data_IF_111197366596
#
_entry.id   IF_111197366596
#
_cell.length_a   1.000
_cell.length_b   1.000
_cell.length_c   1.000
_cell.angle_alpha   90.00
_cell.angle_beta   90.00
_cell.angle_gamma   90.00
#
_symmetry.space_group_name_H-M   'P 1'
#
loop_
_entity.id
_entity.type
_entity.pdbx_description
1 polymer ?
#
# COMPACT_ATOMS: atom_id res chain seq x y z
N UNK A 1 -36.83 12.64 37.47
CA UNK A 1 -35.54 12.97 37.16
C UNK A 1 -34.39 12.24 36.62
N UNK A 2 -34.54 10.59 37.78
CA UNK A 2 -33.65 9.56 36.96
C UNK A 2 -33.92 9.59 35.88
N UNK A 3 -35.14 9.21 35.33
CA UNK A 3 -35.31 8.27 34.14
C UNK A 3 -35.00 9.17 32.69
N UNK A 4 -34.99 10.38 32.53
CA UNK A 4 -34.93 11.42 31.67
C UNK A 4 -32.80 11.54 31.84
N UNK A 5 -32.35 11.15 33.02
CA UNK A 5 -30.61 10.62 32.67
C UNK A 5 -30.26 9.80 32.33
N UNK A 6 -31.27 8.65 32.60
CA UNK A 6 -30.68 7.03 31.91
C UNK A 6 -30.53 7.36 30.50
N UNK A 7 -31.66 8.14 29.64
CA UNK A 7 -31.68 8.28 28.27
C UNK A 7 -30.56 9.11 27.88
N UNK A 8 -29.96 9.75 28.33
CA UNK A 8 -28.81 11.22 27.76
C UNK A 8 -28.11 10.28 27.86
N UNK A 9 -27.28 9.21 29.21
CA UNK A 9 -26.44 8.52 29.09
C UNK A 9 -26.55 7.28 27.93
N UNK A 10 -27.47 6.50 27.68
CA UNK A 10 -27.74 5.89 26.05
C UNK A 10 -28.05 6.40 25.14
N UNK A 11 -27.88 7.45 24.80
CA UNK A 11 -27.86 8.40 23.63
C UNK A 11 -26.70 8.67 23.34
N UNK A 12 -25.40 8.94 24.77
CA UNK A 12 -23.85 9.33 24.67
C UNK A 12 -23.33 8.25 24.11
N UNK A 13 -24.06 6.99 24.67
CA UNK A 13 -23.18 5.53 24.47
C UNK A 13 -23.53 5.08 22.71
N UNK A 14 -24.16 5.15 22.30
CA UNK A 14 -24.78 5.02 21.14
C UNK A 14 -23.44 5.80 20.01
N UNK A 15 -23.81 6.91 19.98
CA UNK A 15 -22.40 7.67 19.77
C UNK A 15 -21.47 7.45 19.64
N UNK A 16 -20.57 6.69 20.66
CA UNK A 16 -19.31 6.33 20.82
C UNK A 16 -19.10 5.19 19.65
N UNK A 17 -20.24 4.29 19.03
CA UNK A 17 -19.28 3.46 18.70
C UNK A 17 -19.20 3.26 16.70
N UNK A 18 -19.24 4.86 16.48
CA UNK A 18 -19.01 5.05 15.12
C UNK A 18 -17.99 5.51 14.61
N UNK A 19 -16.96 5.67 15.54
CA UNK A 19 -15.35 6.24 15.18
C UNK A 19 -14.49 5.56 15.79
N UNK A 20 -14.76 3.75 15.31
CA UNK A 20 -13.40 3.22 15.56
C UNK A 20 -12.28 3.24 14.49
N UNK A 21 -11.39 3.64 14.57
CA UNK A 21 -10.32 3.33 13.77
C UNK A 21 -10.29 2.09 13.39
N UNK A 22 -9.92 1.40 12.28
CA UNK A 22 -9.08 0.50 11.90
C UNK A 22 -7.96 0.18 11.64
N UNK A 23 -6.87 -0.22 12.27
CA UNK A 23 -5.43 -0.40 11.92
C UNK A 23 -4.98 -1.79 11.78
N UNK A 24 -4.65 -2.32 10.65
CA UNK A 24 -3.78 -3.51 10.76
C UNK A 24 -2.59 -3.43 9.79
N UNK A 25 -1.15 -3.95 10.06
CA UNK A 25 -0.53 -4.33 9.28
C UNK A 25 0.00 -5.62 9.89
N UNK A 26 0.56 -6.29 8.27
CA UNK A 26 0.94 -7.83 8.67
C UNK A 26 2.53 -7.97 7.78
N UNK A 27 3.36 -8.23 8.68
CA UNK A 27 5.01 -8.01 7.77
C UNK A 27 5.18 -10.28 7.92
N UNK A 28 5.34 -10.16 6.59
CA UNK A 28 5.94 -11.48 6.65
C UNK A 28 7.63 -11.22 5.76
N UNK A 29 8.54 -12.34 6.48
CA UNK A 29 9.83 -12.03 6.18
C UNK A 29 10.22 -13.47 6.37
N UNK A 30 10.74 -13.83 5.05
CA UNK A 30 11.69 -15.41 4.37
C UNK A 30 13.27 -15.06 3.85
N UNK A 31 13.78 -14.29 4.25
CA UNK A 31 14.76 -14.18 4.23
C UNK A 31 15.82 -14.91 4.63
N UNK A 32 17.05 -15.93 3.64
CA UNK A 32 17.55 -16.74 4.25
C UNK A 32 18.94 -15.73 3.79
N UNK A 33 20.38 -16.83 4.37
CA UNK A 33 21.26 -15.98 4.51
C UNK A 33 22.18 -16.35 2.96
N UNK A 34 21.38 -16.77 1.95
CA UNK A 34 21.53 -16.56 0.72
C UNK A 34 21.07 -14.83 -0.13
N UNK A 35 19.94 -14.55 0.38
CA UNK A 35 19.11 -13.35 0.51
C UNK A 35 20.23 -11.87 0.59
N UNK A 36 21.16 -12.29 1.31
CA UNK A 36 22.04 -11.26 1.62
C UNK A 36 22.77 -10.46 0.45
N UNK A 37 22.89 -11.55 -0.61
CA UNK A 37 23.23 -10.88 -1.82
C UNK A 37 22.39 -9.83 -2.20
N UNK A 38 20.98 -9.48 -2.24
CA UNK A 38 20.05 -8.55 -2.48
C UNK A 38 20.41 -7.07 -1.86
N UNK A 39 20.63 -6.08 -3.05
CA UNK A 39 21.39 -4.85 -2.88
C UNK A 39 20.57 -4.03 -3.39
N UNK A 40 19.83 -3.99 -4.15
CA UNK A 40 19.07 -3.08 -5.30
C UNK A 40 17.98 -3.19 -5.57
N UNK A 41 16.78 -2.49 -5.10
CA UNK A 41 15.83 -2.94 -5.28
C UNK A 41 15.09 -1.42 -6.37
N UNK A 42 13.63 -1.99 -6.98
CA UNK A 42 12.73 -0.72 -7.96
C UNK A 42 11.23 -1.15 -6.91
N UNK A 43 11.01 -0.40 -6.77
CA UNK A 43 9.72 -0.17 -6.77
C UNK A 43 8.56 0.38 -8.08
N UNK A 44 7.37 -1.52 -8.10
CA UNK A 44 6.79 -1.55 -9.36
C UNK A 44 5.35 -0.27 -8.75
N UNK A 45 4.77 -0.02 -10.09
CA UNK A 45 3.62 0.65 -9.88
C UNK A 45 2.57 -0.14 -9.36
N UNK A 46 1.74 -0.05 -8.51
CA UNK A 46 0.87 -0.74 -7.50
C UNK A 46 -0.78 -0.75 -8.52
N UNK A 47 -0.89 -2.07 -8.63
CA UNK A 47 -2.15 -2.51 -9.41
C UNK A 47 -2.91 -1.99 -8.84
N UNK A 48 -3.80 -1.24 -9.34
CA UNK A 48 -5.37 -0.04 -8.77
C UNK A 48 -6.40 -0.35 -9.82
N UNK A 49 -6.30 -1.78 -10.62
CA UNK A 49 -7.40 -2.21 -11.16
C UNK A 49 -8.92 -2.49 -10.56
N UNK A 50 -8.55 -3.29 -8.99
CA UNK A 50 -9.82 -3.67 -8.76
C UNK A 50 -10.62 -2.14 -7.68
N UNK A 51 -9.96 -0.88 -8.03
CA UNK A 51 -10.72 0.43 -7.06
C UNK A 51 -11.29 0.95 -8.36
N UNK A 52 -10.73 0.85 -9.84
CA UNK A 52 -11.03 1.86 -10.44
C UNK A 52 -12.29 1.57 -10.89
N UNK A 53 -12.80 -0.34 -11.17
CA UNK A 53 -14.14 -0.90 -11.07
C UNK A 53 -15.26 -0.06 -10.18
N UNK A 54 -15.27 -0.08 -9.27
CA UNK A 54 -15.81 0.60 -7.61
C UNK A 54 -16.33 1.64 -7.94
N UNK A 55 -15.83 2.66 -8.61
CA UNK A 55 -16.10 3.94 -8.36
C UNK A 55 -17.93 4.29 -8.76
N UNK A 56 -18.43 3.38 -9.36
CA UNK A 56 -19.83 3.47 -9.94
C UNK A 56 -20.85 2.44 -9.19
N UNK A 57 -20.63 2.15 -8.21
CA UNK A 57 -21.67 1.34 -7.49
C UNK A 57 -22.18 1.78 -5.98
N UNK A 58 -22.73 2.95 -5.85
CA UNK A 58 -23.60 2.21 -4.68
C UNK A 58 -24.57 3.99 -4.31
N UNK A 59 -25.78 3.97 -4.75
CA UNK A 59 -26.70 5.11 -4.17
C UNK A 59 -26.65 5.52 -2.77
N UNK A 60 -26.17 4.64 -1.91
CA UNK A 60 -25.96 5.31 -0.50
C UNK A 60 -24.51 5.43 0.33
N UNK A 61 -23.51 4.69 -0.48
CA UNK A 61 -22.17 4.88 -0.31
C UNK A 61 -21.26 5.41 -0.97
N UNK A 62 -21.10 6.79 -1.24
CA UNK A 62 -20.33 6.96 -2.54
C UNK A 62 -18.35 7.09 -2.11
N UNK A 63 -17.85 5.87 -2.73
CA UNK A 63 -16.55 5.45 -2.53
C UNK A 63 -15.77 7.00 -3.66
N UNK A 64 -14.95 7.25 -3.69
CA UNK A 64 -14.08 8.27 -4.20
C UNK A 64 -12.79 7.83 -4.34
N UNK A 65 -12.14 6.90 -5.42
CA UNK A 65 -11.29 5.82 -6.03
C UNK A 65 -9.84 7.23 -6.20
N UNK A 66 -9.29 6.98 -5.90
CA UNK A 66 -7.71 7.96 -6.26
C UNK A 66 -7.33 7.92 -7.21
N UNK A 67 -7.53 8.36 -9.00
CA UNK A 67 -7.04 7.69 -10.22
C UNK A 67 -5.65 7.35 -10.07
N UNK A 68 -4.46 8.00 -9.47
CA UNK A 68 -3.24 7.64 -9.68
C UNK A 68 -2.47 6.89 -8.51
N UNK A 69 -3.51 6.73 -7.32
CA UNK A 69 -3.25 5.27 -6.14
C UNK A 69 -2.62 4.57 -6.73
N UNK A 70 -2.66 4.67 -7.39
CA UNK A 70 -0.80 2.90 -7.81
C UNK A 70 0.05 3.52 -7.83
N UNK A 71 0.16 5.18 -8.51
CA UNK A 71 1.58 5.50 -8.92
C UNK A 71 2.38 6.13 -7.24
N UNK A 72 0.61 6.93 -6.83
CA UNK A 72 1.30 7.68 -5.17
C UNK A 72 1.51 6.38 -4.46
N UNK A 73 1.13 5.36 -4.13
CA UNK A 73 1.59 4.34 -2.94
C UNK A 73 3.38 3.79 -3.82
N UNK A 74 3.65 3.78 -5.14
CA UNK A 74 5.00 3.04 -5.52
C UNK A 74 5.62 4.82 -5.09
N UNK A 75 5.82 5.65 -5.32
CA UNK A 75 6.29 6.84 -4.74
C UNK A 75 6.61 6.66 -2.96
N UNK A 76 5.26 6.34 -2.45
CA UNK A 76 5.19 6.57 -1.32
C UNK A 76 6.29 5.59 -0.46
N UNK A 77 6.58 4.37 -0.95
CA UNK A 77 6.83 2.90 -0.73
C UNK A 77 8.94 3.11 -1.63
N UNK A 78 9.10 3.71 -1.98
CA UNK A 78 9.95 4.14 -2.56
C UNK A 78 10.91 5.00 -1.61
N UNK A 79 10.10 5.97 -1.17
CA UNK A 79 10.52 7.26 -0.35
C UNK A 79 11.26 6.70 1.13
N UNK A 80 10.08 5.44 1.70
CA UNK A 80 10.28 5.15 2.95
C UNK A 80 11.07 4.20 2.83
N UNK A 81 11.30 2.69 1.66
CA UNK A 81 12.67 2.05 1.62
C UNK A 81 13.85 3.17 1.64
N UNK A 82 13.99 3.99 1.13
CA UNK A 82 14.98 4.95 0.67
C UNK A 82 15.38 5.32 2.13
N UNK A 83 14.78 5.82 2.82
CA UNK A 83 14.62 6.30 4.08
C UNK A 83 15.43 5.37 4.89
N UNK A 84 15.13 4.18 5.00
CA UNK A 84 15.52 2.90 5.40
C UNK A 84 17.47 2.84 5.21
N UNK A 85 17.46 2.33 4.35
CA UNK A 85 18.67 2.68 3.72
C UNK A 85 19.55 1.38 3.73
N UNK A 86 19.14 0.39 3.63
CA UNK A 86 19.60 -0.75 3.61
C UNK A 86 19.58 -1.41 2.37
N UNK A 87 18.59 -0.78 1.33
CA UNK A 87 18.69 -0.67 -0.41
C UNK A 87 19.18 -0.01 -0.92
N UNK A 88 19.92 0.02 -2.04
CA UNK A 88 19.78 0.76 -2.78
C UNK A 88 18.87 1.04 -3.85
N UNK A 89 17.70 1.90 -3.48
CA UNK A 89 16.33 2.43 -4.28
C UNK A 89 16.19 2.94 -5.67
N UNK A 90 16.03 2.41 -6.83
CA UNK A 90 15.76 3.16 -8.02
C UNK A 90 14.97 4.34 -7.84
N UNK A 91 14.91 5.47 -8.29
CA UNK A 91 13.88 6.19 -8.03
C UNK A 91 12.63 5.73 -9.10
N UNK A 92 11.44 6.74 -8.85
CA UNK A 92 10.44 6.07 -9.83
C UNK A 92 10.86 6.78 -11.40
N UNK A 93 11.35 8.12 -11.49
CA UNK A 93 11.90 8.29 -12.34
C UNK A 93 12.70 7.45 -13.38
N UNK A 94 13.78 6.82 -12.92
CA UNK A 94 14.97 5.89 -13.60
C UNK A 94 13.46 4.97 -13.58
N UNK A 95 12.62 4.13 -13.07
CA UNK A 95 12.29 2.56 -13.06
C UNK A 95 11.37 3.29 -14.36
N UNK A 96 10.81 4.84 -14.61
CA UNK A 96 9.77 4.86 -15.72
C UNK A 96 10.67 5.09 -17.40
N UNK A 97 12.21 5.60 -17.07
CA UNK A 97 12.81 5.75 -18.39
C UNK A 97 13.81 4.34 -18.82
N UNK A 98 14.02 3.50 -17.58
CA UNK A 98 14.26 2.26 -18.31
C UNK A 98 13.11 1.28 -19.12
N UNK A 99 11.33 1.53 -18.15
CA UNK A 99 10.92 0.75 -18.71
C UNK A 99 10.74 1.21 -20.22
N UNK A 100 10.31 2.51 -20.41
CA UNK A 100 10.06 3.60 -21.30
C UNK A 100 11.17 3.21 -22.62
N UNK A 101 12.64 3.02 -22.20
CA UNK A 101 13.68 2.70 -22.83
C UNK A 101 13.45 0.96 -23.44
N UNK A 102 12.91 0.45 -22.95
CA UNK A 102 12.77 -0.94 -23.65
C UNK A 102 11.20 -1.29 -24.58
N UNK A 103 10.46 -0.24 -24.58
CA UNK A 103 8.66 -0.32 -25.60
C UNK A 103 8.33 -1.24 -24.88
N UNK A 104 8.15 -1.31 -23.17
CA UNK A 104 7.18 -2.50 -22.74
C UNK A 104 6.41 -1.47 -21.52
N UNK A 105 5.02 -1.95 -21.43
CA UNK A 105 4.42 -1.09 -20.37
C UNK A 105 4.77 -2.20 -18.98
N UNK A 106 5.10 -0.87 -17.64
CA UNK A 106 5.22 -1.41 -16.46
C UNK A 106 4.56 -2.71 -15.95
N UNK A 107 2.88 -2.38 -15.95
CA UNK A 107 1.33 -3.13 -15.53
C UNK A 107 1.61 -4.53 -16.46
N UNK A 108 2.06 -4.51 -17.91
CA UNK A 108 2.14 -5.83 -18.44
C UNK A 108 3.53 -6.83 -17.87
N UNK A 109 4.74 -6.42 -18.00
CA UNK A 109 5.66 -6.84 -17.13
C UNK A 109 5.13 -7.90 -15.91
N UNK A 110 4.32 -6.82 -15.10
CA UNK A 110 4.28 -7.59 -13.81
C UNK A 110 2.95 -8.23 -13.48
N UNK A 111 2.11 -8.08 -14.70
CA UNK A 111 0.92 -9.36 -14.89
C UNK A 111 1.53 -10.49 -15.69
N UNK A 112 2.89 -10.54 -16.49
CA UNK A 112 3.25 -11.58 -16.72
C UNK A 112 4.59 -12.48 -15.81
N UNK A 113 4.63 -11.79 -14.14
CA UNK A 113 5.24 -12.23 -13.55
C UNK A 113 7.10 -12.65 -14.02
N UNK A 114 7.43 -11.97 -14.96
CA UNK A 114 8.78 -11.96 -15.83
C UNK A 114 9.89 -11.14 -14.45
N UNK A 115 9.58 -11.77 -13.35
CA UNK A 115 10.46 -11.17 -12.57
C UNK A 115 12.37 -11.06 -13.08
N UNK A 116 12.30 -11.88 -14.15
CA UNK A 116 14.14 -12.13 -14.64
C UNK A 116 13.71 -11.19 -15.35
N UNK A 117 12.91 -10.72 -16.21
CA UNK A 117 13.18 -9.62 -17.65
C UNK A 117 13.18 -8.82 -17.02
N UNK A 118 12.15 -8.24 -15.63
CA UNK A 118 12.51 -6.88 -15.01
C UNK A 118 14.05 -6.54 -14.32
N UNK A 119 14.04 -7.52 -13.27
CA UNK A 119 15.75 -7.22 -13.40
C UNK A 119 16.73 -7.64 -13.81
N UNK A 120 16.61 -7.41 -15.08
CA UNK A 120 17.54 -7.18 -16.54
C UNK A 120 17.34 -5.77 -16.86
N UNK A 121 15.85 -5.17 -17.37
CA UNK A 121 15.64 -4.16 -17.61
C UNK A 121 15.75 -3.10 -17.13
N UNK A 122 15.53 -3.40 -15.42
CA UNK A 122 16.24 -2.47 -14.41
C UNK A 122 16.91 -2.24 -14.01
N UNK A 123 17.52 -3.08 -13.90
CA UNK A 123 19.43 -3.56 -13.89
C UNK A 123 19.49 -3.63 -11.52
N UNK A 124 18.09 -4.42 -10.97
CA UNK A 124 18.01 -4.66 -9.98
C UNK A 124 18.09 -5.92 -9.92
N UNK A 125 18.23 -6.72 -8.52
CA UNK A 125 18.26 -7.76 -7.22
C UNK A 125 17.28 -8.22 -6.89
N UNK A 126 15.93 -7.01 -6.47
CA UNK A 126 14.94 -7.62 -6.46
C UNK A 126 13.90 -6.50 -6.79
N UNK A 127 12.43 -6.53 -6.98
CA UNK A 127 11.40 -6.08 -7.20
C UNK A 127 10.50 -5.63 -6.34
N UNK A 128 9.46 -4.30 -5.91
CA UNK A 128 8.46 -4.50 -5.00
C UNK A 128 7.54 -4.29 -5.81
N UNK A 129 6.77 -5.33 -6.05
CA UNK A 129 5.46 -5.18 -6.54
C UNK A 129 3.98 -5.14 -5.59
N UNK A 130 2.82 -4.56 -5.97
CA UNK A 130 1.56 -3.80 -4.81
C UNK A 130 0.37 -4.18 -5.49
N UNK A 131 -0.35 -4.16 -5.10
CA UNK A 131 -2.38 -4.56 -5.29
C UNK A 131 -2.66 -3.76 -4.21
N UNK A 132 -3.71 -2.77 -4.85
CA UNK A 132 -4.75 -1.90 -3.96
C UNK A 132 -5.66 -2.77 -3.83
N UNK A 133 -6.55 -2.79 -3.23
CA UNK A 133 -7.86 -3.63 -2.60
C UNK A 133 -8.74 -1.95 -2.55
N UNK A 134 -8.38 -0.97 -1.44
CA UNK A 134 -8.76 -0.12 -1.08
C UNK A 134 -8.20 1.29 -1.18
N UNK A 135 -8.43 2.25 -2.03
CA UNK A 135 -8.07 3.64 -1.70
C UNK A 135 -8.23 5.02 -2.27
N UNK A 136 -9.37 5.62 -1.18
CA UNK A 136 -10.23 6.43 -1.26
C UNK A 136 -11.21 6.92 0.11
N UNK A 137 -11.69 7.53 -0.24
CA UNK A 137 -12.86 8.26 0.70
C UNK A 137 -14.16 7.40 0.57
N UNK A 138 -14.43 6.89 1.74
CA UNK A 138 -16.10 6.33 1.62
C UNK A 138 -17.07 7.38 2.26
N UNK A 139 -17.77 8.38 1.85
CA UNK A 139 -18.84 9.08 2.19
C UNK A 139 -19.91 8.82 2.96
N UNK A 140 -20.43 8.70 4.04
CA UNK A 140 -21.04 8.13 5.30
C UNK A 140 -22.17 9.62 5.62
N UNK A 141 -23.19 9.33 5.71
CA UNK A 141 -24.12 10.42 6.19
C UNK A 141 -23.67 11.60 7.10
N UNK A 142 -22.98 11.51 7.82
CA UNK A 142 -22.54 12.16 9.21
C UNK A 142 -20.88 12.72 8.73
N UNK A 143 -20.04 11.66 7.70
CA UNK A 143 -19.04 11.99 8.08
C UNK A 143 -18.16 11.10 7.12
N UNK A 144 -16.92 11.81 6.20
CA UNK A 144 -16.04 10.38 5.42
C UNK A 144 -15.07 9.94 6.35
N UNK A 145 -14.82 8.74 5.42
CA UNK A 145 -13.68 7.84 6.43
C UNK A 145 -12.79 7.78 5.20
N UNK A 146 -11.77 8.15 5.54
CA UNK A 146 -10.45 7.72 4.51
C UNK A 146 -10.58 6.43 4.60
N UNK A 147 -9.89 5.36 3.48
CA UNK A 147 -9.71 4.01 3.59
C UNK A 147 -8.50 3.68 2.82
N UNK A 148 -7.14 2.76 3.17
CA UNK A 148 -6.61 2.50 3.08
C UNK A 148 -6.17 0.89 2.86
N UNK A 149 -6.08 0.29 1.97
CA UNK A 149 -5.88 -0.95 1.57
C UNK A 149 -4.78 -1.92 0.99
N UNK A 150 -3.59 -2.20 1.08
CA UNK A 150 -3.21 -2.72 -0.17
C UNK A 150 -2.05 -3.85 0.72
N UNK A 151 -1.39 -4.30 -0.43
CA UNK A 151 -0.59 -5.47 -0.26
C UNK A 151 1.21 -4.81 -0.79
N UNK A 152 2.22 -5.38 -0.66
CA UNK A 152 3.38 -5.57 -1.38
C UNK A 152 4.19 -6.73 -0.98
N UNK A 153 4.58 -6.96 -1.88
CA UNK A 153 5.85 -7.93 -2.17
C UNK A 153 6.98 -7.81 -2.76
N UNK A 154 8.11 -8.00 -1.99
CA UNK A 154 9.82 -7.94 -2.71
C UNK A 154 9.82 -9.55 -3.48
N UNK A 155 10.52 -9.22 -4.13
CA UNK A 155 11.17 -10.77 -5.20
C UNK A 155 12.00 -10.18 -5.81
N UNK A 156 12.99 -11.34 -5.10
CA UNK A 156 14.29 -11.67 -6.00
C UNK A 156 14.00 -11.83 -7.44
N UNK A 157 14.49 -11.14 -8.35
CA UNK A 157 14.25 -11.16 -9.85
C UNK A 157 14.78 -12.06 -10.10
N UNK A 158 15.84 -12.92 -10.03
CA UNK A 158 16.83 -14.02 -10.26
C UNK A 158 15.87 -15.36 -10.00
N UNK A 159 15.24 -15.79 -8.96
CA UNK A 159 14.92 -16.70 -8.42
C UNK A 159 13.78 -16.50 -8.31
N UNK A 160 12.56 -15.70 -8.36
CA UNK A 160 11.16 -15.39 -8.33
C UNK A 160 10.57 -15.61 -6.88
N UNK A 161 11.50 -15.81 -5.84
CA UNK A 161 11.10 -15.96 -4.38
C UNK A 161 10.40 -14.64 -3.83
N UNK A 162 9.56 -14.95 -3.34
CA UNK A 162 9.23 -13.74 -2.15
C UNK A 162 10.25 -13.32 -0.84
N UNK A 163 10.49 -12.52 -1.00
CA UNK A 163 12.06 -11.80 0.42
C UNK A 163 11.29 -11.71 1.50
N UNK A 164 10.16 -10.41 1.36
CA UNK A 164 9.28 -10.07 2.28
C UNK A 164 7.60 -9.73 1.62
N UNK A 165 7.42 -9.74 2.44
CA UNK A 165 5.41 -9.58 2.33
C UNK A 165 4.80 -8.66 3.04
N UNK A 166 3.75 -7.35 2.74
CA UNK A 166 3.32 -6.92 3.94
C UNK A 166 1.63 -6.89 2.91
N UNK A 167 0.82 -6.55 4.44
CA UNK A 167 -0.61 -6.08 4.20
C UNK A 167 -0.70 -5.03 5.38
N UNK A 168 -1.70 -4.63 4.97
CA UNK A 168 -1.81 -2.94 5.33
C UNK A 168 -3.53 -3.00 5.20
N UNK A 169 -3.98 -2.58 6.18
CA UNK A 169 -5.54 -2.26 6.44
C UNK A 169 -5.85 -1.21 6.98
N UNK A 170 -5.92 -0.26 6.60
CA UNK A 170 -6.39 1.15 7.32
C UNK A 170 -7.43 2.02 7.04
N UNK A 171 -8.51 2.16 8.48
CA UNK A 171 -9.57 3.07 7.77
C UNK A 171 -10.06 4.08 8.93
N UNK A 172 -9.98 5.01 8.84
CA UNK A 172 -9.98 6.46 10.50
C UNK A 172 -11.74 7.09 9.62
N UNK A 173 -11.81 7.65 10.93
CA UNK A 173 -12.78 8.93 10.40
C UNK A 173 -12.49 10.03 10.40
N UNK A 174 -12.49 11.11 9.46
CA UNK A 174 -12.38 12.84 9.26
C UNK A 174 -11.03 12.67 8.83
N UNK A 175 -10.29 11.41 8.03
CA UNK A 175 -8.90 11.26 7.68
C UNK A 175 -9.09 11.33 6.39
N UNK A 176 -8.17 11.65 5.58
CA UNK A 176 -8.00 12.33 4.28
C UNK A 176 -6.94 10.70 3.98
N UNK A 177 -7.50 10.09 2.44
CA UNK A 177 -6.81 8.50 2.03
C UNK A 177 -5.27 8.86 2.01
N UNK A 178 -4.59 10.06 1.43
CA UNK A 178 -3.69 10.16 1.54
C UNK A 178 -2.68 10.20 2.71
N UNK A 179 -3.41 10.77 3.41
CA UNK A 179 -2.18 11.70 4.80
C UNK A 179 -2.58 10.00 5.78
N UNK A 180 -3.87 9.21 5.61
CA UNK A 180 -3.35 7.40 5.91
C UNK A 180 -2.57 6.71 5.33
N UNK A 181 -2.45 6.88 3.73
CA UNK A 181 -1.45 6.27 3.08
C UNK A 181 0.01 6.16 3.49
N UNK A 182 0.36 7.61 3.26
CA UNK A 182 1.63 7.97 4.46
C UNK A 182 1.97 7.54 5.50
N UNK A 183 0.86 7.58 6.45
CA UNK A 183 1.10 6.71 7.66
C UNK A 183 1.33 5.57 7.58
N UNK A 184 1.00 4.69 6.69
CA UNK A 184 0.47 3.17 6.64
C UNK A 184 1.88 2.48 6.04
N UNK A 185 2.31 3.43 5.19
CA UNK A 185 3.25 2.76 4.41
C UNK A 185 4.70 3.29 5.43
N UNK A 186 4.52 3.92 6.04
CA UNK A 186 5.34 4.58 6.59
C UNK A 186 5.65 3.16 8.02
N UNK A 187 4.93 3.46 8.75
CA UNK A 187 4.66 1.88 9.88
C UNK A 187 4.84 1.07 9.26
N UNK A 188 4.59 0.89 8.70
CA UNK A 188 4.66 -0.78 7.54
C UNK A 188 6.34 -1.16 7.32
N UNK A 189 6.95 0.35 6.99
CA UNK A 189 8.47 0.09 6.57
C UNK A 189 8.77 -0.04 7.95
N UNK A 190 9.08 0.85 9.18
CA UNK A 190 9.55 0.44 10.44
C UNK A 190 9.30 -0.74 10.76
N UNK A 191 7.95 -1.30 10.25
CA UNK A 191 7.53 -2.61 11.13
C UNK A 191 8.31 -3.57 10.70
N UNK A 192 8.19 -3.67 8.95
CA UNK A 192 9.35 -4.65 8.25
C UNK A 192 11.26 -4.40 8.54
N UNK A 193 11.49 -3.09 9.05
CA UNK A 193 12.71 -3.19 9.43
C UNK A 193 12.97 -3.68 10.97
N UNK A 194 12.52 -4.14 11.58
CA UNK A 194 12.63 -4.35 13.04
C UNK A 194 12.40 -6.39 12.71
N UNK A 195 11.61 -6.54 11.59
CA UNK A 195 11.64 -7.90 11.39
C UNK A 195 13.35 -8.51 10.61
N UNK A 196 13.69 -7.21 10.20
CA UNK A 196 14.60 -8.19 9.16
C UNK A 196 16.13 -7.34 9.82
N UNK A 197 15.98 -6.75 10.86
CA UNK A 197 17.74 -6.43 11.39
C UNK A 197 17.66 -7.46 12.43
#
# INVERSE_FOLDING_TARGET
>A
MIRQIGLVILSIAVLCVGCKTISRITINVNLDSSDRSVKTLAVMRFDDELIQDEAVKGLIMKTISNPDAGEMLADMMTDELHRWGKYRILSRSEVKSKIKAGDIKEEDLVKLKDYAALGKILKVDAVVIGKIYKFGLSDMTVYARGNVYCTAECIDTRKGKVLWSMETNESAPYKDEVDLAIKVVKEAVEKLKKEVE
#
